data_IF_182391583679
#
_entry.id   IF_182391583679
#
_cell.length_a   1.000
_cell.length_b   1.000
_cell.length_c   1.000
_cell.angle_alpha   90.00
_cell.angle_beta   90.00
_cell.angle_gamma   90.00
#
_symmetry.space_group_name_H-M   'P 1'
#
loop_
_entity.id
_entity.type
_entity.pdbx_description
1 polymer ?
#
# COMPACT_ATOMS: atom_id res chain seq x y z
N UNK A 1 1.34 -42.89 28.83
CA UNK A 1 1.65 -41.25 29.32
C UNK A 1 2.88 -40.42 27.89
N UNK A 2 2.85 -40.67 26.77
CA UNK A 2 4.03 -40.10 25.99
C UNK A 2 3.47 -39.53 24.65
N UNK A 3 1.98 -39.34 24.63
CA UNK A 3 1.76 -38.48 23.22
C UNK A 3 1.58 -37.29 23.68
N UNK A 4 1.23 -36.61 24.71
CA UNK A 4 1.22 -35.34 25.30
C UNK A 4 2.66 -34.51 25.05
N UNK A 5 3.84 -35.02 25.15
CA UNK A 5 4.79 -34.28 25.68
C UNK A 5 5.45 -33.73 24.13
N UNK A 6 5.23 -34.75 23.03
CA UNK A 6 5.60 -34.75 22.00
C UNK A 6 4.86 -33.47 21.10
N UNK A 7 3.62 -33.26 21.09
CA UNK A 7 2.48 -32.34 21.28
C UNK A 7 2.92 -30.87 21.72
N UNK A 8 3.71 -30.82 23.09
CA UNK A 8 3.93 -29.86 23.47
C UNK A 8 5.23 -29.45 23.10
N UNK A 9 6.14 -30.01 22.91
CA UNK A 9 7.63 -29.53 22.59
C UNK A 9 7.21 -28.91 21.00
N UNK A 10 6.51 -29.30 20.12
CA UNK A 10 6.09 -29.07 18.57
C UNK A 10 5.61 -27.76 18.72
N UNK A 11 4.77 -27.35 19.42
CA UNK A 11 3.90 -25.99 19.97
C UNK A 11 5.06 -24.81 20.64
N UNK A 12 5.62 -24.96 21.04
CA UNK A 12 7.01 -24.74 21.81
C UNK A 12 7.89 -24.16 20.56
N UNK A 13 8.28 -24.96 19.77
CA UNK A 13 9.41 -24.80 19.15
C UNK A 13 9.09 -23.29 17.52
N UNK A 14 7.98 -23.75 17.37
CA UNK A 14 6.94 -22.87 16.15
C UNK A 14 7.00 -21.22 16.80
N UNK A 15 6.78 -21.15 17.55
CA UNK A 15 6.67 -19.64 18.57
C UNK A 15 7.68 -18.80 18.56
N UNK A 16 8.79 -19.45 18.35
CA UNK A 16 10.02 -18.50 18.90
C UNK A 16 10.32 -17.76 17.04
N UNK A 17 10.19 -19.03 15.93
CA UNK A 17 10.19 -18.54 14.52
C UNK A 17 9.29 -16.92 13.92
N UNK A 18 8.05 -17.06 14.36
CA UNK A 18 7.29 -15.95 14.50
C UNK A 18 7.39 -14.37 15.11
N UNK A 19 8.01 -14.86 16.58
CA UNK A 19 8.20 -13.68 17.53
C UNK A 19 9.58 -12.95 16.91
N UNK A 20 10.66 -13.45 16.35
CA UNK A 20 11.85 -13.10 15.50
C UNK A 20 11.52 -11.98 14.44
N UNK A 21 10.23 -12.21 14.01
CA UNK A 21 9.72 -11.90 12.62
C UNK A 21 9.13 -10.32 13.37
N UNK A 22 8.46 -10.26 14.26
CA UNK A 22 7.81 -9.13 15.24
C UNK A 22 8.66 -8.22 15.99
N UNK A 23 9.97 -8.94 16.73
CA UNK A 23 10.72 -8.05 17.00
C UNK A 23 11.39 -7.07 16.51
N UNK A 24 12.02 -7.41 14.77
CA UNK A 24 12.43 -6.42 14.17
C UNK A 24 11.61 -5.25 13.34
N UNK A 25 10.25 -5.52 13.90
CA UNK A 25 9.26 -4.28 12.94
C UNK A 25 8.99 -3.31 14.90
N UNK A 26 9.24 -3.43 15.73
CA UNK A 26 9.27 -2.52 16.57
C UNK A 26 10.45 -1.87 17.86
N UNK A 27 11.55 -2.11 17.25
CA UNK A 27 12.54 -1.35 17.18
C UNK A 27 13.21 -0.29 17.13
N UNK A 28 12.35 0.63 16.33
CA UNK A 28 12.48 1.92 15.46
C UNK A 28 11.95 3.23 16.88
N UNK A 29 11.46 3.08 17.34
CA UNK A 29 10.83 3.66 18.45
C UNK A 29 11.30 3.49 19.78
N UNK A 30 12.28 4.28 20.39
CA UNK A 30 12.51 5.01 21.21
C UNK A 30 12.90 4.45 22.26
N UNK A 31 14.70 4.32 22.04
CA UNK A 31 15.66 4.95 23.29
C UNK A 31 16.47 5.31 22.75
N UNK A 32 16.69 6.93 22.49
CA UNK A 32 18.30 7.14 21.70
C UNK A 32 18.46 9.10 22.09
N UNK A 33 17.68 9.42 22.76
CA UNK A 33 17.56 10.84 22.69
C UNK A 33 19.54 11.29 23.81
N UNK A 34 19.90 10.42 24.32
CA UNK A 34 21.54 11.39 24.73
C UNK A 34 22.64 11.02 23.87
N UNK A 35 22.77 10.31 23.26
CA UNK A 35 24.08 10.11 21.90
C UNK A 35 23.26 10.99 20.05
N UNK A 36 22.85 11.50 20.06
CA UNK A 36 22.32 12.39 19.02
C UNK A 36 23.44 13.70 18.70
N UNK A 37 23.71 14.26 20.33
CA UNK A 37 24.97 15.64 19.89
C UNK A 37 26.29 15.08 19.42
N UNK A 38 26.98 13.81 19.62
CA UNK A 38 28.37 13.47 18.99
C UNK A 38 28.01 12.78 17.67
N UNK A 39 27.35 12.70 17.45
CA UNK A 39 26.71 11.66 15.64
C UNK A 39 26.74 13.08 14.94
N UNK A 40 26.37 14.04 15.25
CA UNK A 40 26.15 15.23 14.45
C UNK A 40 27.22 16.37 13.75
N UNK A 41 28.60 16.08 14.01
CA UNK A 41 29.82 16.30 13.38
C UNK A 41 30.40 15.24 13.25
N UNK A 42 30.11 13.89 12.93
CA UNK A 42 30.77 13.31 12.23
C UNK A 42 29.97 13.14 11.20
N UNK A 43 28.71 13.32 11.23
CA UNK A 43 28.12 12.81 9.66
C UNK A 43 27.96 14.09 9.05
N UNK A 44 28.12 15.03 9.45
CA UNK A 44 28.20 16.15 8.46
C UNK A 44 29.32 16.75 7.09
N UNK A 45 30.31 15.52 7.50
CA UNK A 45 31.23 14.97 6.32
C UNK A 45 30.46 14.43 5.31
N UNK A 46 29.17 13.82 5.49
CA UNK A 46 28.94 12.36 5.06
C UNK A 46 27.58 12.84 4.28
N UNK A 47 26.73 13.40 5.26
CA UNK A 47 25.66 13.88 4.83
C UNK A 47 25.51 15.40 3.62
N UNK A 48 27.06 15.98 3.59
CA UNK A 48 27.21 17.05 2.63
C UNK A 48 26.79 16.80 1.17
N UNK A 49 26.27 15.20 0.56
CA UNK A 49 26.18 14.52 -0.16
C UNK A 49 23.94 14.23 -0.84
N UNK A 50 23.73 14.51 0.47
CA UNK A 50 22.41 13.57 0.58
C UNK A 50 21.48 15.24 0.88
N UNK A 51 21.98 16.18 0.93
CA UNK A 51 20.40 16.98 0.89
C UNK A 51 19.77 17.50 -0.31
N UNK A 52 18.98 16.13 -0.63
CA UNK A 52 18.13 16.50 -1.63
C UNK A 52 17.01 15.38 -1.78
N UNK A 53 16.55 14.78 -0.85
CA UNK A 53 15.34 13.52 -0.71
C UNK A 53 14.39 13.94 0.24
N UNK A 54 13.75 15.53 1.28
CA UNK A 54 12.78 15.05 1.44
C UNK A 54 11.08 15.94 0.59
N UNK A 55 12.18 16.06 -0.46
CA UNK A 55 10.51 16.70 -1.57
C UNK A 55 10.78 15.79 -2.61
N UNK A 56 11.96 15.11 -2.97
CA UNK A 56 11.52 14.40 -4.07
C UNK A 56 11.02 12.84 -3.89
N UNK A 57 10.41 12.38 -2.77
CA UNK A 57 10.12 11.04 -2.34
C UNK A 57 8.47 10.74 -2.95
N UNK A 58 7.52 11.96 -2.38
CA UNK A 58 6.07 12.06 -2.54
C UNK A 58 5.73 12.35 -3.77
N UNK A 59 6.79 13.34 -4.69
CA UNK A 59 6.64 13.17 -5.95
C UNK A 59 6.50 12.06 -6.59
N UNK A 60 7.43 10.96 -6.27
CA UNK A 60 8.13 9.55 -7.25
C UNK A 60 6.99 9.01 -7.03
N UNK A 61 6.04 9.05 -5.71
CA UNK A 61 5.14 7.99 -5.21
C UNK A 61 3.51 8.58 -6.18
N UNK A 62 3.46 9.71 -6.48
CA UNK A 62 2.29 10.39 -7.07
C UNK A 62 2.81 10.01 -8.69
N UNK A 63 3.58 10.16 -9.39
CA UNK A 63 4.31 9.67 -10.61
C UNK A 63 4.21 8.43 -10.72
N UNK A 64 4.51 7.93 -9.95
CA UNK A 64 4.49 5.95 -10.09
C UNK A 64 2.91 5.87 -10.38
N UNK A 65 1.85 6.31 -9.35
CA UNK A 65 0.74 5.95 -9.53
C UNK A 65 0.05 6.39 -10.80
N UNK A 66 0.09 7.42 -11.28
CA UNK A 66 -0.39 7.93 -12.49
C UNK A 66 0.70 7.26 -13.83
N UNK A 67 1.61 6.71 -13.65
CA UNK A 67 2.24 5.89 -14.37
C UNK A 67 1.31 4.32 -14.47
N UNK A 68 0.90 3.62 -13.28
CA UNK A 68 0.16 2.41 -13.42
C UNK A 68 -1.52 2.66 -13.98
N UNK A 69 -1.96 3.98 -13.44
CA UNK A 69 -3.44 4.49 -14.22
C UNK A 69 -3.41 4.52 -15.56
N UNK A 70 -2.03 5.33 -16.29
CA UNK A 70 -1.82 4.90 -17.44
C UNK A 70 -1.63 3.87 -18.23
N UNK A 71 -0.93 2.51 -17.63
CA UNK A 71 -1.26 1.60 -18.16
C UNK A 71 -2.37 0.63 -17.97
N UNK A 72 -3.29 0.62 -17.10
CA UNK A 72 -4.49 0.27 -16.86
C UNK A 72 -5.22 1.07 -18.25
N UNK A 73 -5.78 2.24 -18.55
CA UNK A 73 -6.01 2.72 -19.65
C UNK A 73 -5.64 2.70 -21.03
N UNK A 74 -4.10 2.06 -21.38
CA UNK A 74 -3.93 1.65 -22.29
C UNK A 74 -3.89 -0.14 -22.54
N UNK A 75 -4.63 -0.83 -21.47
CA UNK A 75 -5.26 -1.98 -21.86
C UNK A 75 -6.75 -1.38 -22.22
N UNK A 76 -7.40 -0.85 -21.68
CA UNK A 76 -8.90 -0.39 -21.66
C UNK A 76 -9.44 0.04 -23.10
N UNK A 77 -8.14 0.70 -23.55
CA UNK A 77 -8.05 1.58 -25.23
C UNK A 77 -8.62 -0.13 -25.93
N UNK A 78 -7.66 -1.03 -25.55
CA UNK A 78 -7.95 -2.63 -26.71
C UNK A 78 -8.83 -3.31 -26.00
N UNK A 79 -9.26 -3.32 -24.98
CA UNK A 79 -10.00 -4.40 -24.25
C UNK A 79 -11.15 -3.50 -22.84
N UNK A 80 -12.11 -2.60 -23.91
CA UNK A 80 -12.65 -1.91 -22.77
C UNK A 80 -13.32 -2.12 -21.71
N UNK A 81 -13.52 -3.91 -21.91
CA UNK A 81 -14.45 -4.71 -21.22
C UNK A 81 -13.34 -5.26 -19.95
N UNK A 82 -12.33 -4.83 -20.30
CA UNK A 82 -11.22 -5.89 -19.33
C UNK A 82 -11.51 -5.71 -17.50
N UNK A 83 -12.11 -6.26 -16.93
CA UNK A 83 -12.46 -6.32 -15.83
C UNK A 83 -11.65 -5.89 -15.09
N UNK A 84 -9.90 -6.53 -15.02
CA UNK A 84 -8.40 -6.79 -14.22
C UNK A 84 -8.18 -4.93 -14.78
N UNK A 85 -8.53 -4.65 -15.42
CA UNK A 85 -8.36 -3.51 -16.16
C UNK A 85 -9.01 -1.95 -15.22
N UNK A 86 -10.25 -2.24 -15.43
CA UNK A 86 -11.31 -1.70 -14.81
C UNK A 86 -11.15 -1.64 -13.34
N UNK A 87 -11.15 -2.40 -12.92
CA UNK A 87 -10.85 -2.69 -11.10
C UNK A 87 -9.62 -1.74 -11.01
N UNK A 88 -8.27 -2.54 -11.60
CA UNK A 88 -6.90 -1.87 -11.40
C UNK A 88 -6.93 -0.11 -11.75
N UNK A 89 -7.72 0.26 -12.54
CA UNK A 89 -7.81 1.55 -12.59
C UNK A 89 -8.75 2.39 -11.83
N UNK A 90 -9.65 1.70 -11.25
CA UNK A 90 -10.62 2.50 -9.50
C UNK A 90 -9.47 2.00 -8.54
N UNK A 91 -8.86 1.20 -7.91
CA UNK A 91 -8.08 1.21 -7.04
C UNK A 91 -7.39 2.06 -7.06
N UNK A 92 -6.37 2.14 -8.52
CA UNK A 92 -5.09 3.58 -8.63
C UNK A 92 -5.62 5.04 -7.98
N UNK A 93 -6.72 5.09 -8.59
CA UNK A 93 -7.65 6.88 -8.55
C UNK A 93 -8.01 6.58 -7.63
N UNK A 94 -8.48 5.72 -6.39
CA UNK A 94 -8.60 5.80 -5.37
C UNK A 94 -7.28 6.26 -4.38
N UNK A 95 -5.67 6.02 -4.70
CA UNK A 95 -5.31 5.94 -3.77
C UNK A 95 -4.35 7.00 -4.26
N UNK A 96 -4.68 7.59 -5.57
CA UNK A 96 -4.40 8.88 -5.77
C UNK A 96 -5.28 10.04 -5.34
N UNK A 97 -6.57 9.89 -4.90
CA UNK A 97 -7.85 10.63 -4.38
C UNK A 97 -8.61 11.41 -5.20
N UNK A 98 -8.15 10.44 -6.40
CA UNK A 98 -8.99 10.78 -7.97
C UNK A 98 -10.49 9.99 -7.52
N UNK A 99 -11.13 10.40 -6.65
CA UNK A 99 -12.51 9.82 -6.17
C UNK A 99 -13.56 10.16 -7.56
N UNK A 100 -13.38 11.47 -8.36
CA UNK A 100 -14.19 11.93 -9.44
C UNK A 100 -14.02 10.56 -10.50
N UNK A 101 -12.82 10.76 -10.69
CA UNK A 101 -12.26 9.80 -11.95
C UNK A 101 -12.45 8.14 -11.67
N UNK A 102 -12.42 7.44 -10.49
CA UNK A 102 -12.43 6.65 -9.92
C UNK A 102 -14.48 5.91 -10.74
N UNK A 103 -15.13 7.19 -10.76
CA UNK A 103 -16.75 6.74 -11.21
C UNK A 103 -17.05 6.18 -12.18
N UNK A 104 -16.51 6.64 -13.41
CA UNK A 104 -16.50 6.31 -14.55
C UNK A 104 -16.44 4.64 -14.94
N UNK A 105 -15.24 4.20 -14.93
CA UNK A 105 -14.51 2.60 -14.61
C UNK A 105 -15.57 1.84 -13.37
N UNK A 106 -16.00 2.48 -13.02
CA UNK A 106 -16.47 1.36 -11.50
C UNK A 106 -18.07 1.64 -12.46
N UNK A 107 -18.62 2.62 -12.72
CA UNK A 107 -20.40 2.50 -13.50
C UNK A 107 -19.72 1.62 -14.26
N UNK A 108 -18.48 1.20 -15.41
CA UNK A 108 -18.71 0.02 -16.39
C UNK A 108 -18.35 -1.49 -15.32
N UNK A 109 -17.97 -1.39 -14.27
CA UNK A 109 -17.70 -2.63 -13.48
C UNK A 109 -19.49 -3.13 -13.11
N UNK A 110 -20.55 -2.13 -12.54
CA UNK A 110 -21.42 -2.18 -11.87
C UNK A 110 -22.03 -3.06 -13.69
N UNK A 111 -22.22 -1.97 -14.60
CA UNK A 111 -22.49 -2.60 -16.38
C UNK A 111 -22.63 -3.83 -16.30
N UNK A 112 -21.41 -4.66 -16.07
CA UNK A 112 -21.06 -5.35 -16.25
C UNK A 112 -21.50 -6.45 -15.38
N UNK A 113 -21.22 -6.52 -13.86
CA UNK A 113 -21.45 -7.27 -13.26
C UNK A 113 -22.65 -6.63 -12.13
N UNK A 114 -24.19 -6.32 -12.64
CA UNK A 114 -24.93 -5.76 -11.86
C UNK A 114 -25.44 -7.02 -10.74
N UNK A 115 -24.97 -8.11 -10.61
CA UNK A 115 -25.37 -8.57 -8.94
C UNK A 115 -24.05 -8.66 -8.01
N UNK A 116 -22.95 -8.11 -8.31
CA UNK A 116 -21.93 -7.89 -7.58
C UNK A 116 -22.04 -6.35 -6.68
N UNK A 117 -22.73 -6.89 -5.59
CA UNK A 117 -23.09 -5.39 -4.88
C UNK A 117 -22.20 -4.73 -4.56
N UNK A 118 -20.96 -4.86 -4.13
CA UNK A 118 -19.89 -4.60 -3.90
C UNK A 118 -19.36 -3.12 -4.66
N UNK A 119 -19.72 -3.22 -6.16
CA UNK A 119 -19.30 -2.07 -6.83
C UNK A 119 -20.14 -1.05 -6.84
N UNK A 120 -21.58 -1.48 -6.71
CA UNK A 120 -22.84 -0.73 -6.20
C UNK A 120 -22.55 0.14 -5.16
N UNK A 121 -22.27 -0.21 -3.92
CA UNK A 121 -22.01 0.36 -2.76
C UNK A 121 -20.42 1.01 -2.83
N UNK A 122 -19.71 0.73 -3.40
CA UNK A 122 -18.37 1.50 -3.98
C UNK A 122 -18.55 2.97 -4.43
N UNK A 123 -19.62 2.65 -5.69
CA UNK A 123 -19.99 3.71 -6.72
C UNK A 123 -20.88 4.55 -5.83
N UNK A 124 -21.83 4.34 -4.82
CA UNK A 124 -22.79 4.92 -4.23
C UNK A 124 -22.29 6.08 -3.20
N UNK A 125 -20.78 5.39 -2.33
CA UNK A 125 -20.28 6.28 -2.11
C UNK A 125 -19.57 7.22 -2.32
N UNK A 126 -18.73 6.83 -3.80
CA UNK A 126 -17.89 7.86 -4.39
C UNK A 126 -18.89 8.78 -5.16
N UNK A 127 -20.20 8.77 -5.28
CA UNK A 127 -21.35 9.67 -5.62
C UNK A 127 -21.32 10.59 -4.84
N UNK A 128 -21.83 10.28 -3.51
CA UNK A 128 -22.04 10.86 -2.45
C UNK A 128 -21.02 12.13 -2.35
N UNK A 129 -19.33 11.50 -1.91
CA UNK A 129 -18.35 12.01 -1.60
C UNK A 129 -17.81 13.68 -2.70
N UNK A 130 -18.54 13.23 -3.87
CA UNK A 130 -18.15 14.27 -5.26
C UNK A 130 -19.14 15.16 -5.04
N UNK A 131 -20.11 15.01 -4.90
CA UNK A 131 -21.70 15.79 -5.19
C UNK A 131 -21.54 17.38 -3.89
#
# INVERSE_FOLDING_TARGET
MQGTEKEYMEARKQRSKTLRRIMSLVGLISFGSAALFGIANMFKSALQESQKVETDTVVSVEEQLQKIARGYEGVLEREPENVTALEGLVKVRLEMGDRKGAIAPLEKLVGLYPHKDDYKVVLEQLKLEVD
#
